data_IF_942560549593
#
_entry.id   IF_942560549593
#
_cell.length_a   1.000
_cell.length_b   1.000
_cell.length_c   1.000
_cell.angle_alpha   90.00
_cell.angle_beta   90.00
_cell.angle_gamma   90.00
#
_symmetry.space_group_name_H-M   'P 1'
#
loop_
_entity.id
_entity.type
_entity.pdbx_description
1 polymer ?
#
# COMPACT_ATOMS: atom_id res chain seq x y z
N UNK A 1 15.25 -4.65 0.53
CA UNK A 1 15.16 -3.03 0.89
C UNK A 1 15.07 -2.85 -0.89
N UNK A 2 13.59 -2.38 -1.19
CA UNK A 2 13.10 -2.04 -2.33
C UNK A 2 14.00 -0.65 -2.47
N UNK A 3 14.49 -0.80 -4.22
CA UNK A 3 14.98 0.51 -4.86
C UNK A 3 13.65 1.16 -5.55
N UNK A 4 14.05 2.62 -5.82
CA UNK A 4 12.40 3.39 -6.62
C UNK A 4 12.37 2.83 -8.07
N UNK A 5 13.67 2.89 -8.43
CA UNK A 5 13.21 2.63 -9.80
C UNK A 5 12.16 0.83 -10.34
N UNK A 6 12.55 0.06 -9.48
CA UNK A 6 11.85 -0.88 -9.10
C UNK A 6 10.76 -0.76 -9.25
N UNK A 7 10.40 -0.16 -8.28
CA UNK A 7 8.50 0.36 -8.14
C UNK A 7 7.86 0.87 -9.40
N UNK A 8 8.96 1.89 -10.49
CA UNK A 8 8.71 2.91 -11.21
C UNK A 8 8.43 1.75 -12.33
N UNK A 9 9.29 0.87 -12.67
CA UNK A 9 9.29 -0.50 -13.03
C UNK A 9 8.11 -1.47 -13.89
N UNK A 10 7.65 -1.24 -12.31
CA UNK A 10 6.66 -2.50 -11.88
C UNK A 10 5.06 -1.44 -12.32
N UNK A 11 5.17 -0.36 -11.81
CA UNK A 11 3.95 0.44 -11.97
C UNK A 11 3.76 0.71 -13.75
N UNK A 12 5.11 1.24 -14.45
CA UNK A 12 4.79 1.39 -15.99
C UNK A 12 4.62 -0.06 -16.70
N UNK A 13 4.78 -1.44 -15.97
CA UNK A 13 4.70 -2.59 -16.51
C UNK A 13 2.94 -2.55 -16.81
N UNK A 14 2.50 -2.60 -14.84
CA UNK A 14 0.99 -2.43 -14.83
C UNK A 14 0.37 -1.53 -16.06
N UNK A 15 0.97 -0.66 -16.32
CA UNK A 15 -0.26 0.86 -17.15
C UNK A 15 0.22 0.46 -18.78
N UNK A 16 1.61 -0.21 -19.16
CA UNK A 16 1.34 -1.04 -20.75
C UNK A 16 0.51 -1.99 -20.68
N UNK A 17 0.32 -2.94 -19.39
CA UNK A 17 0.25 -4.62 -19.68
C UNK A 17 -0.90 -4.61 -18.27
N UNK A 18 -2.43 -4.00 -18.58
CA UNK A 18 -3.58 -4.58 -17.66
C UNK A 18 -3.27 -5.77 -16.76
N UNK A 19 -2.94 -6.59 -18.56
CA UNK A 19 -3.21 -8.37 -18.07
C UNK A 19 -2.38 -8.51 -16.95
N UNK A 20 -1.00 -8.07 -16.90
CA UNK A 20 -0.08 -8.05 -15.82
C UNK A 20 -0.27 -7.93 -14.16
N UNK A 21 -1.55 -6.88 -14.29
CA UNK A 21 -2.07 -6.51 -13.04
C UNK A 21 -3.47 -7.21 -12.91
N UNK A 22 -4.17 -7.90 -13.29
CA UNK A 22 -5.18 -8.90 -13.12
C UNK A 22 -4.38 -10.23 -12.79
N UNK A 23 -3.24 -10.54 -13.40
CA UNK A 23 -2.76 -11.68 -12.83
C UNK A 23 -1.86 -11.75 -11.55
N UNK A 24 -1.88 -10.85 -11.41
CA UNK A 24 -1.20 -10.53 -9.98
C UNK A 24 -2.36 -10.61 -9.06
N UNK A 25 -3.18 -9.61 -9.53
CA UNK A 25 -4.62 -9.89 -8.31
C UNK A 25 -5.17 -11.51 -8.30
N UNK A 26 -4.91 -11.78 -9.11
CA UNK A 26 -5.80 -13.59 -9.31
C UNK A 26 -4.81 -14.39 -8.36
N UNK A 27 -3.24 -14.05 -8.49
CA UNK A 27 -2.36 -14.41 -7.65
C UNK A 27 -2.32 -14.27 -6.58
N UNK A 28 -2.50 -12.90 -6.07
CA UNK A 28 -2.22 -12.70 -4.48
C UNK A 28 -3.79 -13.24 -3.84
N UNK A 29 -5.05 -13.18 -4.37
CA UNK A 29 -5.76 -14.20 -4.22
C UNK A 29 -6.17 -15.39 -3.94
N UNK A 30 -5.39 -16.16 -4.82
CA UNK A 30 -4.78 -17.52 -4.78
C UNK A 30 -4.05 -18.25 -3.61
N UNK A 31 -2.84 -17.16 -3.49
CA UNK A 31 -1.96 -17.64 -2.24
C UNK A 31 -2.22 -16.72 -1.07
N UNK A 32 -2.39 -15.35 -1.26
CA UNK A 32 -2.11 -14.29 -0.42
C UNK A 32 -3.75 -13.97 0.07
N UNK A 33 -4.92 -14.87 0.34
CA UNK A 33 -5.94 -14.25 0.23
C UNK A 33 -6.43 -13.61 1.63
N UNK A 34 -5.92 -13.69 2.87
CA UNK A 34 -6.23 -12.79 4.13
C UNK A 34 -5.54 -11.99 3.77
N UNK A 35 -4.11 -11.52 3.00
CA UNK A 35 -3.57 -10.40 2.55
C UNK A 35 -4.63 -8.99 2.17
N UNK A 36 -5.59 -9.60 1.47
CA UNK A 36 -6.37 -8.86 1.14
C UNK A 36 -7.43 -8.12 1.84
N UNK A 37 -7.68 -8.95 2.95
CA UNK A 37 -8.35 -8.11 4.22
C UNK A 37 -7.94 -7.26 4.76
N UNK A 38 -6.94 -6.45 4.57
CA UNK A 38 -6.34 -5.06 4.73
C UNK A 38 -7.14 -4.41 3.46
N UNK A 39 -7.09 -4.55 2.26
CA UNK A 39 -8.39 -3.75 1.46
C UNK A 39 -9.57 -3.30 1.92
N UNK A 40 -9.98 -4.41 3.08
CA UNK A 40 -11.64 -4.41 2.67
C UNK A 40 -12.21 -4.49 4.16
N UNK A 41 -11.51 -3.63 5.46
CA UNK A 41 -12.28 -3.29 6.42
C UNK A 41 -13.41 -2.52 6.52
N UNK A 42 -13.68 -2.17 7.63
CA UNK A 42 -14.40 -0.96 7.57
C UNK A 42 -14.08 0.22 7.07
N UNK A 43 -13.14 0.33 6.92
CA UNK A 43 -12.54 1.98 6.33
C UNK A 43 -12.66 1.79 4.75
N UNK A 44 -13.06 0.24 3.86
CA UNK A 44 -12.98 0.67 2.78
C UNK A 44 -14.57 1.58 2.57
N UNK A 45 -15.65 1.42 3.35
CA UNK A 45 -16.77 2.05 2.97
C UNK A 45 -16.75 3.88 3.37
N UNK A 46 -15.40 3.91 3.17
CA UNK A 46 -15.64 5.29 3.59
C UNK A 46 -14.58 6.15 2.20
N UNK A 47 -13.92 5.43 1.40
CA UNK A 47 -13.25 5.43 0.09
C UNK A 47 -14.11 5.57 -0.88
N UNK A 48 -14.28 6.72 -1.95
CA UNK A 48 -14.80 6.17 -3.04
C UNK A 48 -14.54 4.95 -3.82
N UNK A 49 -15.12 5.13 -5.03
CA UNK A 49 -15.07 3.48 -5.98
C UNK A 49 -13.29 3.97 -6.78
N UNK A 50 -13.20 5.54 -6.99
CA UNK A 50 -11.86 5.73 -7.70
C UNK A 50 -10.67 6.04 -6.63
N UNK A 51 -10.52 5.94 -5.54
CA UNK A 51 -10.03 6.05 -3.78
C UNK A 51 -9.46 4.23 -3.78
N UNK A 52 -11.00 3.42 -4.07
CA UNK A 52 -10.73 2.41 -3.83
C UNK A 52 -10.04 1.13 -4.97
N UNK A 53 -10.38 1.63 -6.28
CA UNK A 53 -9.52 1.51 -7.70
C UNK A 53 -7.60 1.73 -7.31
N UNK A 54 -7.38 2.89 -7.11
CA UNK A 54 -6.14 3.68 -6.81
C UNK A 54 -5.27 2.77 -5.66
N UNK A 55 -6.20 2.80 -4.52
CA UNK A 55 -5.70 1.82 -3.40
C UNK A 55 -4.94 0.26 -3.94
N UNK A 56 -6.26 -0.22 -5.11
CA UNK A 56 -5.65 -1.20 -5.25
C UNK A 56 -4.25 -1.47 -6.20
N UNK A 57 -4.58 -0.38 -7.49
CA UNK A 57 -3.19 -0.65 -8.01
C UNK A 57 -2.21 0.07 -7.41
N UNK A 58 -1.82 0.78 -6.62
CA UNK A 58 -0.83 0.95 -5.77
C UNK A 58 -0.40 -0.12 -4.73
N UNK A 59 -0.99 -1.06 -4.07
CA UNK A 59 -1.18 -2.32 -3.16
C UNK A 59 -0.23 -3.29 -3.93
N UNK A 60 -0.84 -3.05 -5.15
CA UNK A 60 -0.39 -4.08 -6.32
C UNK A 60 1.01 -4.30 -7.19
N UNK A 61 1.05 -2.82 -7.24
CA UNK A 61 2.13 -2.05 -7.36
C UNK A 61 3.41 -2.69 -6.27
N UNK A 62 2.94 -2.09 -5.20
CA UNK A 62 4.10 -2.40 -4.07
C UNK A 62 4.46 -4.28 -3.97
N UNK A 63 3.14 -5.12 -3.94
CA UNK A 63 3.53 -6.59 -3.49
C UNK A 63 4.44 -7.17 -4.77
N UNK A 64 3.92 -6.29 -5.64
CA UNK A 64 4.92 -7.05 -6.98
C UNK A 64 5.98 -6.90 -7.41
N UNK A 65 6.50 -5.65 -6.73
CA UNK A 65 7.59 -5.14 -6.53
C UNK A 65 8.53 -6.12 -6.01
N UNK A 66 8.05 -6.76 -4.33
CA UNK A 66 8.82 -7.43 -3.18
C UNK A 66 8.80 -8.84 -3.98
N UNK A 67 7.42 -9.38 -4.82
CA UNK A 67 7.43 -10.66 -5.38
C UNK A 67 8.65 -10.94 -6.28
N UNK A 68 8.52 -10.05 -6.92
CA UNK A 68 10.08 -10.04 -8.07
C UNK A 68 11.63 -10.22 -7.22
N UNK A 69 11.66 -9.89 -6.13
CA UNK A 69 12.85 -9.83 -5.54
C UNK A 69 13.02 -11.12 -5.05
N UNK A 70 11.69 -11.31 -4.35
CA UNK A 70 11.71 -12.49 -3.13
C UNK A 70 10.40 -13.25 -3.22
N UNK A 71 10.53 -14.46 -2.83
CA UNK A 71 9.43 -15.24 -2.43
C UNK A 71 8.52 -14.66 -1.04
N UNK A 72 7.61 -14.01 -1.60
CA UNK A 72 6.60 -13.45 -0.17
C UNK A 72 5.92 -14.78 0.38
N UNK A 73 5.97 -14.48 1.37
CA UNK A 73 5.33 -15.83 2.65
C UNK A 73 4.63 -15.76 2.69
N UNK A 74 3.42 -16.69 2.78
CA UNK A 74 1.94 -16.63 3.22
C UNK A 74 2.14 -15.98 4.71
N UNK A 75 1.08 -15.01 4.86
CA UNK A 75 0.76 -14.39 6.22
C UNK A 75 -0.03 -14.88 6.71
N UNK A 76 -0.21 -15.19 8.26
CA UNK A 76 -1.34 -15.70 9.25
C UNK A 76 -1.76 -14.05 9.41
N UNK A 77 -3.03 -14.36 9.91
CA UNK A 77 -4.03 -13.22 10.65
C UNK A 77 -3.36 -12.55 11.61
N UNK A 78 -3.07 -12.98 12.24
CA UNK A 78 -2.17 -12.80 13.52
C UNK A 78 -1.18 -11.49 13.02
N UNK A 79 -0.19 -11.73 12.30
CA UNK A 79 0.68 -10.67 11.58
C UNK A 79 0.01 -9.80 10.77
N UNK A 80 -0.98 -10.08 10.01
CA UNK A 80 -1.58 -8.92 9.43
C UNK A 80 -2.21 -8.06 10.17
N UNK A 81 -2.95 -8.66 11.00
CA UNK A 81 -3.59 -7.62 12.52
C UNK A 81 -2.61 -6.85 12.77
N UNK A 82 -1.87 -7.85 13.18
CA UNK A 82 -0.59 -6.61 13.96
C UNK A 82 0.05 -5.54 13.22
N UNK A 83 0.15 -5.86 11.94
CA UNK A 83 0.48 -4.65 10.83
C UNK A 83 -0.85 -3.88 10.98
N UNK A 84 -1.67 -3.96 10.83
CA UNK A 84 -2.87 -2.95 10.42
C UNK A 84 -2.94 -2.17 11.54
N UNK A 85 -2.91 -3.05 13.10
CA UNK A 85 -2.95 -2.10 14.44
C UNK A 85 -2.02 -1.09 14.46
N UNK A 86 -0.63 -1.69 13.80
CA UNK A 86 0.36 -0.64 14.09
C UNK A 86 -0.10 0.54 13.36
N UNK A 87 -0.29 0.63 12.09
CA UNK A 87 -0.78 1.84 11.11
C UNK A 87 -1.97 2.59 11.52
N UNK A 88 -2.80 2.01 11.96
CA UNK A 88 -4.09 2.73 12.54
C UNK A 88 -3.89 3.14 14.08
N UNK A 89 -2.65 2.62 14.94
CA UNK A 89 -2.37 3.26 16.09
C UNK A 89 -1.91 4.61 15.70
N UNK A 90 -1.10 4.93 14.56
CA UNK A 90 -0.35 5.99 14.42
C UNK A 90 -1.49 6.96 13.47
N UNK A 91 -1.89 6.79 12.76
CA UNK A 91 -3.40 7.55 12.48
C UNK A 91 -4.16 8.09 13.30
N UNK A 92 -4.69 7.20 13.77
CA UNK A 92 -5.62 7.36 15.39
C UNK A 92 -4.86 8.30 15.74
N UNK A 93 -3.69 8.30 16.19
CA UNK A 93 -3.05 9.37 17.51
C UNK A 93 -2.80 10.79 16.52
N UNK A 94 -3.15 10.51 15.29
CA UNK A 94 -2.44 11.22 14.39
C UNK A 94 -3.27 11.96 13.10
N UNK A 95 -4.10 12.80 13.48
CA UNK A 95 -5.30 13.17 12.08
C UNK A 95 -4.25 13.99 11.10
N UNK A 96 -3.28 14.47 11.22
CA UNK A 96 -2.78 15.20 10.09
C UNK A 96 -1.97 14.00 9.35
N UNK A 97 -1.74 14.49 8.27
CA UNK A 97 -1.45 13.77 7.17
C UNK A 97 0.83 13.63 7.36
N UNK A 98 0.69 14.97 7.09
CA UNK A 98 2.48 14.82 7.33
C UNK A 98 3.19 14.40 8.59
N UNK A 99 2.60 14.65 9.42
CA UNK A 99 3.02 14.29 11.03
C UNK A 99 3.07 12.04 10.97
N UNK A 100 1.76 12.23 10.13
CA UNK A 100 1.77 10.47 10.22
C UNK A 100 2.38 9.85 9.64
N UNK A 101 3.19 10.63 8.21
CA UNK A 101 3.85 10.37 7.08
C UNK A 101 5.47 10.13 8.00
N UNK A 102 5.70 11.37 8.42
CA UNK A 102 7.26 11.28 9.08
C UNK A 102 7.26 9.71 10.15
N UNK A 103 6.14 9.93 11.40
CA UNK A 103 6.14 8.51 12.04
C UNK A 103 6.18 7.41 11.45
N UNK A 104 5.66 7.33 9.70
CA UNK A 104 5.65 5.97 8.99
C UNK A 104 7.38 5.67 8.46
N UNK A 105 7.90 6.92 7.90
CA UNK A 105 9.34 6.94 7.55
C UNK A 105 9.56 6.53 8.71
N UNK A 106 10.00 6.67 10.23
CA UNK A 106 10.80 7.02 11.47
C UNK A 106 10.78 5.06 11.93
N UNK A 107 9.58 4.37 11.10
CA UNK A 107 9.15 3.29 11.99
C UNK A 107 9.24 1.90 10.88
N UNK A 108 9.40 2.10 9.34
CA UNK A 108 9.27 1.38 8.62
C UNK A 108 10.78 1.87 7.94
N UNK A 109 11.66 0.57 7.44
CA UNK A 109 12.96 0.59 6.97
C UNK A 109 13.00 0.76 5.80
N UNK A 110 11.60 0.49 4.62
CA UNK A 110 11.76 1.00 3.18
C UNK A 110 11.16 2.01 3.05
N UNK A 111 12.34 2.84 3.14
CA UNK A 111 12.25 4.58 2.57
C UNK A 111 12.11 4.47 1.38
N UNK A 112 12.42 4.08 0.08
CA UNK A 112 12.14 3.94 -0.86
C UNK A 112 10.78 3.94 -1.27
N UNK A 113 9.86 2.70 -0.48
CA UNK A 113 8.52 2.68 -0.44
C UNK A 113 7.84 3.61 -0.34
N UNK A 114 8.29 4.06 1.08
CA UNK A 114 7.41 5.28 2.39
C UNK A 114 7.49 6.37 1.19
N UNK A 115 8.76 6.70 0.40
CA UNK A 115 8.94 7.76 -0.59
C UNK A 115 7.95 7.86 -1.58
N UNK A 116 7.89 6.31 -2.71
CA UNK A 116 6.68 6.26 -3.10
C UNK A 116 5.32 6.31 -2.96
N UNK A 117 4.92 6.23 -1.46
CA UNK A 117 3.40 6.04 -1.00
C UNK A 117 3.41 7.75 -1.25
N UNK A 118 4.45 8.34 -0.59
CA UNK A 118 4.25 9.79 -0.17
C UNK A 118 3.82 11.08 -1.38
N UNK A 119 4.86 10.21 -2.68
CA UNK A 119 4.28 11.31 -3.85
C UNK A 119 3.47 10.51 -4.48
N UNK A 120 2.71 9.31 -4.51
CA UNK A 120 1.59 8.75 -5.01
C UNK A 120 0.11 9.41 -4.41
N UNK A 121 0.00 9.59 -3.01
CA UNK A 121 -0.83 10.19 -2.46
C UNK A 121 -0.88 11.83 -1.78
N UNK A 122 0.68 12.23 -1.83
CA UNK A 122 0.40 13.57 -1.43
C UNK A 122 -0.69 14.29 -1.76
N UNK A 123 -1.19 15.23 -1.20
CA UNK A 123 -1.80 16.85 -1.71
C UNK A 123 -1.34 17.08 -2.80
N UNK A 124 -1.62 16.87 -3.91
CA UNK A 124 -1.27 18.17 -5.26
C UNK A 124 -2.38 18.14 -6.06
N UNK A 125 -2.77 19.23 -6.11
CA UNK A 125 -3.66 19.88 -7.45
C UNK A 125 -4.20 19.26 -8.61
N UNK A 126 -2.59 18.82 -9.17
CA UNK A 126 -2.19 18.36 -10.68
C UNK A 126 -2.70 16.73 -11.29
N UNK A 127 -2.78 15.84 -9.76
CA UNK A 127 -2.74 14.78 -9.43
C UNK A 127 -4.33 14.21 -10.34
N UNK A 128 -4.06 13.49 -11.47
CA UNK A 128 -5.27 12.91 -12.17
C UNK A 128 -6.32 12.19 -11.17
N UNK A 129 -5.91 11.54 -9.86
CA UNK A 129 -6.69 11.12 -9.27
C UNK A 129 -7.28 12.27 -7.84
N UNK A 130 -8.62 12.39 -7.69
CA UNK A 130 -8.54 13.36 -6.79
C UNK A 130 -8.83 12.67 -5.21
N UNK A 131 -7.86 12.26 -4.59
CA UNK A 131 -8.00 12.04 -3.17
C UNK A 131 -8.70 12.59 -1.98
N UNK A 132 -9.13 12.21 -1.61
CA UNK A 132 -9.89 12.64 -0.21
C UNK A 132 -9.41 12.74 0.86
N UNK A 133 -9.22 14.10 1.90
CA UNK A 133 -8.83 13.62 3.54
C UNK A 133 -8.15 12.46 3.77
N UNK A 134 -9.52 12.29 4.52
CA UNK A 134 -9.98 10.90 5.20
C UNK A 134 -9.20 9.36 4.20
N UNK A 135 -8.98 9.67 2.66
CA UNK A 135 -8.58 8.78 2.48
C UNK A 135 -7.32 8.47 2.09
N UNK A 136 -7.03 9.54 1.66
CA UNK A 136 -5.61 9.78 2.34
C UNK A 136 -4.99 9.31 3.13
N UNK A 137 -5.35 9.37 4.32
CA UNK A 137 -5.13 8.59 5.91
C UNK A 137 -5.11 7.38 5.59
N UNK A 138 -6.55 6.85 5.02
CA UNK A 138 -7.14 5.46 4.53
C UNK A 138 -5.71 4.87 4.06
N UNK A 139 -5.54 5.31 2.91
CA UNK A 139 -4.17 4.89 1.58
C UNK A 139 -3.07 4.78 2.54
N UNK A 140 -2.91 5.53 3.31
CA UNK A 140 -1.51 5.63 3.75
C UNK A 140 -1.43 4.32 5.14
N UNK A 141 -2.65 4.67 5.35
CA UNK A 141 -2.63 3.18 7.01
C UNK A 141 -2.35 2.36 6.02
N UNK A 142 -3.29 1.65 4.84
CA UNK A 142 -3.15 0.12 4.30
C UNK A 142 -1.53 0.31 3.82
N UNK A 143 -1.41 1.13 3.10
CA UNK A 143 -0.02 0.85 2.15
C UNK A 143 0.86 0.83 3.23
N UNK A 144 0.96 1.33 4.24
CA UNK A 144 2.16 1.13 5.25
C UNK A 144 2.14 -0.43 5.85
N UNK A 145 0.59 -0.20 6.47
CA UNK A 145 0.67 -1.75 7.23
C UNK A 145 0.96 -3.33 5.72
N UNK A 146 0.66 -3.11 4.72
CA UNK A 146 1.36 -3.74 3.78
C UNK A 146 3.05 -3.61 3.69
N UNK A 147 3.93 -2.53 3.41
CA UNK A 147 5.28 -2.73 2.91
C UNK A 147 5.86 -3.35 4.65
N UNK A 148 5.03 -2.45 5.90
CA UNK A 148 5.70 -2.97 7.46
C UNK A 148 5.71 -4.92 6.93
N UNK A 149 4.39 -5.57 6.75
CA UNK A 149 4.65 -6.64 6.64
C UNK A 149 5.72 -7.55 5.33
N UNK A 150 5.75 -6.95 4.29
CA UNK A 150 6.72 -7.18 3.23
C UNK A 150 8.04 -6.95 3.73
N UNK A 151 8.57 -6.26 4.04
CA UNK A 151 9.71 -5.74 4.49
C UNK A 151 10.77 -6.07 5.78
N UNK A 152 9.90 -7.25 6.02
CA UNK A 152 10.70 -8.13 7.25
C UNK A 152 11.30 -9.40 6.12
N UNK A 153 11.28 -9.38 5.07
CA UNK A 153 12.23 -10.20 4.20
C UNK A 153 12.64 -9.41 2.76
#
# INVERSE_FOLDING_TARGET
>A
MIAAHQLDETILNFENNAKELDKLLDHVQEKQSLLIDILIGTHAELLTEEEMDYLLFLFLGIYGTFQKQAEVPIFTEQEIAKAEEFSWQIINENNDYNTAMDLFFAAIPEEDVMDFIDLSIAPDDENEIKITDPGRLILLAVLAALTKLLGKF
#
